data_IF_500394896034
#
_entry.id   IF_500394896034
#
_cell.length_a   1.000
_cell.length_b   1.000
_cell.length_c   1.000
_cell.angle_alpha   90.00
_cell.angle_beta   90.00
_cell.angle_gamma   90.00
#
_symmetry.space_group_name_H-M   'P 1'
#
loop_
_entity.id
_entity.type
_entity.pdbx_description
1 polymer ?
#
# COMPACT_ATOMS: atom_id res chain seq x y z
N UNK A 1 -16.33 -9.69 -11.05
CA UNK A 1 -15.35 -10.60 -11.14
C UNK A 1 -14.57 -10.99 -10.03
N UNK A 2 -14.64 -12.18 -9.70
CA UNK A 2 -13.57 -12.39 -8.49
C UNK A 2 -12.53 -13.18 -8.86
N UNK A 3 -11.53 -12.97 -8.79
CA UNK A 3 -10.53 -13.52 -9.73
C UNK A 3 -9.97 -14.71 -8.74
N UNK A 4 -9.60 -15.65 -9.96
CA UNK A 4 -8.69 -16.97 -9.43
C UNK A 4 -8.19 -16.70 -7.96
N UNK A 5 -7.64 -15.62 -8.21
CA UNK A 5 -6.36 -15.41 -6.57
C UNK A 5 -7.00 -14.53 -5.67
N UNK A 6 -8.45 -14.60 -4.92
CA UNK A 6 -8.73 -13.35 -4.27
C UNK A 6 -7.62 -13.38 -2.76
N UNK A 7 -7.52 -14.48 -2.58
CA UNK A 7 -6.59 -14.23 -1.13
C UNK A 7 -5.31 -14.09 -1.07
N UNK A 8 -4.81 -14.60 -2.20
CA UNK A 8 -3.00 -14.33 -2.44
C UNK A 8 -3.29 -12.68 -2.84
N UNK A 9 -4.24 -12.40 -3.31
CA UNK A 9 -3.87 -10.86 -4.12
C UNK A 9 -4.52 -10.05 -1.97
N UNK A 10 -5.25 -10.45 -1.59
CA UNK A 10 -5.61 -9.72 -0.12
C UNK A 10 -4.48 -9.90 0.47
N UNK A 11 -3.50 -10.75 0.90
CA UNK A 11 -2.35 -10.84 1.39
C UNK A 11 -1.68 -9.50 0.96
N UNK A 12 -1.26 -9.93 -0.22
CA UNK A 12 -0.49 -8.24 -0.85
C UNK A 12 -0.93 -7.04 -0.32
N UNK A 13 -2.69 -6.76 -0.14
CA UNK A 13 -3.36 -5.53 -0.46
C UNK A 13 -2.38 -5.31 1.29
N UNK A 14 -3.01 -6.02 2.08
CA UNK A 14 -2.68 -6.09 3.67
C UNK A 14 -1.65 -5.74 3.95
N UNK A 15 -0.58 -6.76 3.15
CA UNK A 15 0.52 -5.99 3.19
C UNK A 15 1.37 -5.13 2.79
N UNK A 16 0.81 -4.48 1.59
CA UNK A 16 1.69 -3.17 0.99
C UNK A 16 0.41 -1.80 2.20
N UNK A 17 -0.76 -2.14 2.72
CA UNK A 17 -1.30 -1.27 3.89
C UNK A 17 -0.88 -0.94 4.74
N UNK A 18 -0.19 -2.15 5.42
CA UNK A 18 0.55 -2.14 6.89
C UNK A 18 2.24 -1.64 6.42
N UNK A 19 2.70 -1.74 5.31
CA UNK A 19 4.01 -0.94 5.15
C UNK A 19 3.72 0.13 4.99
N UNK A 20 2.96 1.12 4.32
CA UNK A 20 2.10 2.50 3.90
C UNK A 20 2.25 2.98 5.15
N UNK A 21 1.40 2.38 6.29
CA UNK A 21 0.80 2.92 7.74
C UNK A 21 1.69 3.31 8.37
N UNK A 22 2.55 2.49 8.34
CA UNK A 22 3.96 2.39 9.23
C UNK A 22 5.10 3.53 8.62
N UNK A 23 5.25 3.63 7.83
CA UNK A 23 5.81 4.60 6.75
C UNK A 23 5.77 6.05 7.48
N UNK A 24 3.84 6.19 7.16
CA UNK A 24 3.25 7.51 7.68
C UNK A 24 3.35 7.74 9.23
N UNK A 25 3.23 6.67 9.93
CA UNK A 25 3.53 6.45 11.25
C UNK A 25 4.71 6.50 11.08
N UNK A 26 6.18 6.72 11.15
CA UNK A 26 7.44 7.27 10.92
C UNK A 26 7.62 8.62 11.14
N UNK A 27 6.97 9.03 10.29
CA UNK A 27 6.75 10.56 9.77
C UNK A 27 5.77 11.28 10.81
N UNK A 28 5.03 10.80 11.98
CA UNK A 28 3.95 11.60 12.90
C UNK A 28 2.87 11.96 12.27
N UNK A 29 2.91 12.05 10.84
CA UNK A 29 1.31 12.50 10.39
C UNK A 29 0.15 11.72 10.67
N UNK A 30 -0.62 11.76 10.96
CA UNK A 30 -2.25 10.94 10.84
C UNK A 30 -2.43 11.37 9.12
N UNK A 31 -4.30 10.28 8.95
CA UNK A 31 -4.15 10.61 7.53
C UNK A 31 -4.69 11.70 7.27
N UNK A 32 -5.37 11.99 8.02
CA UNK A 32 -5.97 13.66 8.18
C UNK A 32 -4.42 14.52 7.46
N UNK A 33 -4.09 14.90 8.45
CA UNK A 33 -2.21 15.58 8.01
C UNK A 33 -1.90 15.62 6.82
N UNK A 34 -1.50 14.22 6.48
CA UNK A 34 -0.77 13.83 5.17
C UNK A 34 -1.68 14.24 3.98
N UNK A 35 -3.01 14.08 3.66
CA UNK A 35 -3.91 14.19 2.96
C UNK A 35 -4.00 15.53 2.92
N UNK A 36 -3.60 16.57 4.21
CA UNK A 36 -4.22 17.51 3.83
C UNK A 36 -2.94 18.24 2.98
N UNK A 37 -1.48 17.63 3.52
CA UNK A 37 -0.44 18.53 3.39
C UNK A 37 0.29 18.51 1.28
N UNK A 38 -0.46 17.28 1.42
CA UNK A 38 -0.69 16.69 -0.18
C UNK A 38 -1.53 16.98 -0.79
N UNK A 39 -2.49 17.44 -0.59
CA UNK A 39 -3.88 17.74 -1.55
C UNK A 39 -3.89 16.36 -2.34
N UNK A 40 -3.97 15.01 -1.39
CA UNK A 40 -4.25 13.93 -1.44
C UNK A 40 -5.60 13.56 -0.95
N UNK A 41 -6.63 12.79 -1.56
CA UNK A 41 -8.18 12.48 -1.16
C UNK A 41 -7.79 11.77 0.17
N UNK A 42 -8.35 12.05 1.65
CA UNK A 42 -8.41 11.35 2.48
C UNK A 42 -8.97 10.13 2.13
N UNK A 43 -9.97 10.00 1.77
CA UNK A 43 -10.67 8.95 1.37
C UNK A 43 -9.40 7.60 0.28
N UNK A 44 -8.73 8.37 -0.37
CA UNK A 44 -7.75 7.72 -1.42
C UNK A 44 -6.53 7.14 0.17
N UNK A 45 -5.88 7.51 0.84
CA UNK A 45 -5.39 7.37 1.97
C UNK A 45 -6.01 6.30 2.93
N UNK A 46 -7.06 6.67 3.25
CA UNK A 46 -7.88 5.66 4.31
C UNK A 46 -8.55 3.83 3.44
N UNK A 47 -8.62 4.09 2.42
CA UNK A 47 -8.69 3.18 1.98
C UNK A 47 -7.62 2.02 1.38
N UNK A 48 -6.52 2.38 1.24
CA UNK A 48 -4.93 1.71 0.94
C UNK A 48 -4.53 1.40 2.46
N UNK A 49 -4.41 2.59 3.17
CA UNK A 49 -4.04 2.07 4.21
C UNK A 49 -5.16 0.92 5.36
N UNK A 50 -6.11 0.47 4.98
CA UNK A 50 -6.95 -0.66 5.27
C UNK A 50 -7.60 -1.56 4.42
N UNK A 51 -6.48 -1.81 3.40
CA UNK A 51 -6.86 -2.75 2.27
C UNK A 51 -8.37 -3.58 1.88
N UNK A 52 -8.75 -2.08 1.16
CA UNK A 52 -10.48 -2.15 1.19
C UNK A 52 -10.51 -2.11 0.08
N UNK A 53 -9.38 -2.00 -0.69
CA UNK A 53 -9.53 -1.85 -2.63
C UNK A 53 -8.31 -2.67 -3.14
N UNK A 54 -8.27 -3.21 -4.26
CA UNK A 54 -6.94 -3.01 -4.87
C UNK A 54 -6.37 -1.50 -5.54
N UNK A 55 -4.76 -2.11 -4.90
CA UNK A 55 -4.11 -0.61 -5.23
C UNK A 55 -3.63 0.18 -6.54
N UNK A 56 -4.34 0.88 -7.14
CA UNK A 56 -3.55 1.26 -8.48
C UNK A 56 -2.42 1.96 -8.18
N UNK A 57 -1.58 1.15 -9.18
CA UNK A 57 -0.25 2.16 -9.49
C UNK A 57 -0.22 3.40 -9.05
N UNK A 58 -0.82 4.74 -9.90
CA UNK A 58 -0.72 5.94 -9.44
C UNK A 58 -1.24 6.50 -8.17
N UNK A 59 -1.76 5.65 -7.32
CA UNK A 59 -2.25 6.06 -6.12
C UNK A 59 -1.39 5.26 -5.39
N UNK A 60 -0.69 4.37 -5.74
CA UNK A 60 0.43 4.15 -4.98
C UNK A 60 1.84 4.94 -4.90
N UNK A 61 2.26 5.32 -6.25
CA UNK A 61 3.17 6.19 -6.06
C UNK A 61 3.07 8.05 -5.69
N UNK A 62 1.83 8.24 -5.80
CA UNK A 62 1.39 9.72 -4.91
C UNK A 62 1.35 9.46 -3.59
N UNK A 63 1.34 8.46 -2.59
CA UNK A 63 1.44 8.28 -1.87
C UNK A 63 3.08 8.15 -1.05
N UNK A 64 3.84 7.58 -2.21
CA UNK A 64 5.51 7.30 -2.01
C UNK A 64 5.99 8.95 -2.05
N UNK A 65 5.38 9.33 -2.80
CA UNK A 65 5.92 10.41 -2.41
C UNK A 65 5.37 11.78 -2.04
N UNK A 66 4.67 11.70 -0.99
CA UNK A 66 4.01 12.02 0.36
C UNK A 66 4.64 11.59 1.55
N UNK A 67 5.18 10.68 1.49
CA UNK A 67 6.40 9.51 2.20
C UNK A 67 7.42 10.31 2.00
N UNK A 68 7.80 10.86 0.88
CA UNK A 68 8.98 10.81 0.83
C UNK A 68 9.43 9.54 0.55
N UNK A 69 9.17 8.77 0.06
CA UNK A 69 9.71 6.97 -0.24
C UNK A 69 9.62 7.09 -1.71
N UNK A 70 10.77 6.37 -2.48
CA UNK A 70 11.00 5.66 -3.82
C UNK A 70 9.64 4.20 -3.64
N UNK A 71 8.70 4.28 -5.10
CA UNK A 71 8.14 3.58 -4.95
C UNK A 71 8.65 1.95 -5.60
N UNK A 72 10.15 2.12 -5.91
CA UNK A 72 10.77 1.09 -6.01
C UNK A 72 10.95 0.32 -4.47
N UNK A 73 11.44 1.23 -3.37
CA UNK A 73 11.47 0.60 -1.87
C UNK A 73 10.75 0.00 -1.29
N UNK A 74 9.17 0.41 -1.88
CA UNK A 74 7.94 0.32 -1.25
C UNK A 74 8.03 -1.08 -1.90
N UNK A 75 7.66 -1.63 -3.11
CA UNK A 75 7.69 -2.47 -3.92
C UNK A 75 8.92 -3.75 -3.55
N UNK A 76 9.84 -3.24 -2.75
CA UNK A 76 11.06 -3.79 -2.57
C UNK A 76 10.91 -4.63 -1.33
N UNK A 77 9.91 -3.62 -0.27
CA UNK A 77 9.92 -4.27 1.30
C UNK A 77 8.70 -5.27 1.06
N UNK A 78 7.99 -4.64 0.08
CA UNK A 78 6.38 -6.03 0.21
C UNK A 78 7.29 -7.09 -0.11
N UNK A 79 8.12 -7.39 -0.94
CA UNK A 79 8.67 -8.66 -1.52
C UNK A 79 9.07 -9.47 -0.39
N UNK A 80 9.88 -8.33 0.62
CA UNK A 80 10.33 -9.00 1.77
C UNK A 80 9.75 -9.53 2.99
N UNK A 81 8.35 -8.38 2.83
CA UNK A 81 7.15 -9.04 3.76
C UNK A 81 6.44 -10.10 3.89
N UNK A 82 6.27 -10.48 2.10
CA UNK A 82 5.65 -11.46 1.51
C UNK A 82 6.26 -12.73 2.34
N UNK A 83 5.02 -13.86 2.19
CA UNK A 83 5.24 -15.27 2.34
C UNK A 83 6.94 -15.86 2.44
N UNK A 84 7.85 -16.45 2.51
CA UNK A 84 8.43 -17.10 1.61
C UNK A 84 7.91 -18.20 0.67
N UNK A 85 8.53 -18.36 -0.59
CA UNK A 85 7.92 -18.75 -1.68
C UNK A 85 6.67 -18.35 -1.95
N UNK A 86 6.14 -17.34 -1.95
CA UNK A 86 4.94 -16.73 -2.37
C UNK A 86 4.69 -16.54 -3.89
N UNK A 87 3.91 -16.86 -4.45
CA UNK A 87 3.43 -16.71 -5.64
C UNK A 87 2.12 -16.71 -6.21
N UNK A 88 1.68 -15.28 -6.92
CA UNK A 88 0.33 -15.11 -7.48
C UNK A 88 0.25 -16.03 -8.58
N UNK A 89 1.17 -16.54 -9.16
CA UNK A 89 1.06 -17.62 -10.51
C UNK A 89 0.47 -19.01 -9.50
N UNK A 90 -0.33 -19.85 -9.94
CA UNK A 90 -0.10 -21.69 -9.57
C UNK A 90 0.63 -21.83 -10.75
N UNK A 91 1.71 -22.85 -10.82
CA UNK A 91 2.44 -23.54 -11.58
C UNK A 91 1.78 -24.95 -11.83
#
# INVERSE_FOLDING_TARGET
>A
MKHINSKKSDIIFETLAQILKEERAKKNKSIRLLAYEYDIPKSLLSRLENSKNEPKLISLWSICEALDIKLSDLIKELENKLPENFSLIEK
#
